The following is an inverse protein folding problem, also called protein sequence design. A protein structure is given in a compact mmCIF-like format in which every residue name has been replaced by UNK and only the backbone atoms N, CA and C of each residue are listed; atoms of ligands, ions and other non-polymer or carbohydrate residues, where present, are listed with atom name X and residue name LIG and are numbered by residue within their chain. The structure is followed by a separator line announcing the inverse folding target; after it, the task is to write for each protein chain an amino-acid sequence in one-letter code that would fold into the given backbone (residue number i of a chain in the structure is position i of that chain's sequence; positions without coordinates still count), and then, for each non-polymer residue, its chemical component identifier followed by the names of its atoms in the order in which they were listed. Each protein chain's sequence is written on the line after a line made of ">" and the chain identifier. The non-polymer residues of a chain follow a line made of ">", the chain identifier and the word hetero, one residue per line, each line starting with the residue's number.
data_IF_309326052183
#
_entry.id   IF_309326052183
#
_cell.length_a   1.000
_cell.length_b   1.000
_cell.length_c   1.000
_cell.angle_alpha   90.00
_cell.angle_beta   90.00
_cell.angle_gamma   90.00
#
_symmetry.space_group_name_H-M   'P 1'
#
loop_
_entity.id
_entity.type
_entity.pdbx_description
1 polymer ?
#
# COMPACT_ATOMS: atom_id res chain seq x y z
N UNK A 1 31.97 40.34 4.10
CA UNK A 1 32.26 39.45 3.93
C UNK A 1 32.62 39.38 2.42
N UNK A 2 33.22 38.22 1.89
CA UNK A 2 34.19 37.64 0.97
C UNK A 2 33.15 37.77 -0.47
N UNK A 3 34.18 38.01 -1.38
CA UNK A 3 33.13 37.80 -2.69
C UNK A 3 32.34 36.60 -2.98
N UNK A 4 32.74 35.22 -2.89
CA UNK A 4 31.82 34.38 -2.89
C UNK A 4 30.77 34.19 -2.06
N UNK A 5 30.45 34.41 -0.89
CA UNK A 5 30.08 34.76 0.26
C UNK A 5 28.90 35.75 -0.71
N UNK A 6 29.16 36.81 -0.85
CA UNK A 6 28.06 37.70 -1.29
C UNK A 6 27.12 37.26 -2.58
N UNK A 7 28.04 36.82 -3.23
CA UNK A 7 27.36 35.69 -4.74
C UNK A 7 26.55 34.81 -4.47
N UNK A 8 27.02 33.89 -3.12
CA UNK A 8 26.32 32.40 -2.89
C UNK A 8 24.74 33.54 -2.53
N UNK A 9 25.09 34.08 -1.50
CA UNK A 9 24.05 34.88 -0.66
C UNK A 9 22.69 35.48 -2.10
N UNK A 10 23.87 36.30 -3.05
CA UNK A 10 22.47 36.95 -4.33
C UNK A 10 22.09 35.70 -4.93
N UNK A 11 22.62 34.34 -4.95
CA UNK A 11 21.98 33.71 -5.67
C UNK A 11 20.86 32.85 -4.67
N UNK A 12 21.37 32.51 -3.51
CA UNK A 12 19.89 32.27 -2.28
C UNK A 12 18.67 33.01 -2.77
N UNK A 13 19.16 34.42 -2.07
CA UNK A 13 17.78 35.70 -2.30
C UNK A 13 17.10 35.24 -3.57
N UNK A 14 17.89 34.84 -4.66
CA UNK A 14 17.31 34.99 -5.90
C UNK A 14 16.15 34.11 -6.31
N UNK A 15 16.74 32.52 -5.41
CA UNK A 15 15.79 31.31 -5.32
C UNK A 15 14.36 31.87 -4.74
N UNK A 16 14.70 32.19 -3.44
CA UNK A 16 13.67 32.95 -2.63
C UNK A 16 12.22 33.85 -3.60
N UNK A 17 13.11 34.68 -4.21
CA UNK A 17 12.28 35.32 -4.91
C UNK A 17 11.68 34.54 -6.32
N UNK A 18 12.06 33.75 -6.51
CA UNK A 18 11.35 33.51 -7.56
C UNK A 18 9.88 32.31 -7.09
N UNK A 19 10.69 31.60 -6.10
CA UNK A 19 9.54 30.91 -5.58
C UNK A 19 8.45 31.73 -4.95
N UNK A 20 8.68 32.69 -4.06
CA UNK A 20 7.56 33.84 -4.16
C UNK A 20 7.11 34.23 -5.40
N UNK A 21 7.45 34.78 -6.27
CA UNK A 21 6.85 35.33 -7.28
C UNK A 21 6.01 34.13 -8.12
N UNK A 22 6.12 32.93 -8.11
CA UNK A 22 5.99 31.96 -8.58
C UNK A 22 4.35 31.36 -7.59
N UNK A 23 4.84 31.04 -6.88
CA UNK A 23 3.30 31.24 -5.27
C UNK A 23 2.39 32.38 -5.85
N UNK A 24 2.64 33.63 -5.72
CA UNK A 24 1.85 34.97 -6.38
C UNK A 24 1.10 34.35 -7.82
N UNK A 25 2.33 34.33 -8.53
CA UNK A 25 1.38 33.86 -10.51
C UNK A 25 0.46 32.81 -9.91
N UNK A 26 0.69 31.38 -9.48
CA UNK A 26 -0.53 30.33 -9.05
C UNK A 26 -1.44 30.84 -8.69
N UNK A 27 -1.57 31.86 -7.44
CA UNK A 27 -2.74 32.34 -6.95
C UNK A 27 -3.47 33.46 -6.64
N UNK A 28 -2.92 34.51 -7.63
CA UNK A 28 -3.18 35.36 -7.45
C UNK A 28 -4.50 36.04 -7.78
N UNK A 29 -5.09 35.25 -8.49
CA UNK A 29 -6.83 35.49 -8.68
C UNK A 29 -7.62 35.20 -7.54
N UNK A 30 -7.60 33.81 -6.66
CA UNK A 30 -7.84 33.20 -5.82
C UNK A 30 -7.58 33.40 -4.66
N UNK A 31 -6.46 33.97 -4.39
CA UNK A 31 -5.72 34.41 -3.09
C UNK A 31 -6.33 35.75 -2.06
N UNK A 32 -6.37 35.86 -1.00
CA UNK A 32 -6.98 37.30 -0.56
C UNK A 32 -6.23 38.66 -0.69
N UNK A 33 -6.20 39.04 -1.02
CA UNK A 33 -5.66 40.60 -1.46
C UNK A 33 -4.86 41.11 -0.19
N UNK A 34 -5.11 40.94 0.82
CA UNK A 34 -4.22 41.52 2.41
C UNK A 34 -3.09 40.58 1.94
N UNK A 35 -3.37 39.12 2.21
CA UNK A 35 -2.13 38.34 1.72
C UNK A 35 -1.56 38.63 0.55
N UNK A 36 -1.45 39.00 -0.93
CA UNK A 36 -1.29 39.16 -2.06
C UNK A 36 -0.17 40.57 -1.86
N UNK A 37 -0.59 41.23 -0.86
CA UNK A 37 -0.37 42.73 -0.46
C UNK A 37 1.09 42.16 0.40
N UNK A 38 0.78 41.59 1.54
CA UNK A 38 1.71 41.04 2.81
C UNK A 38 3.13 40.39 1.73
N UNK A 39 2.79 39.36 0.80
CA UNK A 39 3.64 39.10 -0.21
C UNK A 39 4.49 39.71 -0.52
N UNK A 40 3.88 40.93 -1.28
CA UNK A 40 4.69 42.07 -2.12
C UNK A 40 5.54 42.75 -1.62
N UNK A 41 5.29 43.09 -0.39
CA UNK A 41 5.87 43.66 1.11
C UNK A 41 6.80 42.91 1.28
N UNK A 42 7.15 41.87 1.42
CA UNK A 42 8.16 40.56 1.97
C UNK A 42 9.08 40.77 0.57
N UNK A 43 8.46 40.08 -0.76
CA UNK A 43 9.49 40.53 -1.94
C UNK A 43 10.49 41.61 -1.90
N UNK A 44 9.72 42.72 -1.49
CA UNK A 44 10.48 43.78 -1.72
C UNK A 44 11.38 44.54 -0.35
N UNK A 45 11.13 43.79 0.67
CA UNK A 45 12.49 43.76 1.71
C UNK A 45 13.61 42.71 1.28
N UNK A 46 13.42 41.46 0.05
CA UNK A 46 14.66 40.60 -0.10
C UNK A 46 14.95 41.18 -0.59
N UNK A 47 14.24 41.69 -2.05
CA UNK A 47 14.69 42.60 -3.01
C UNK A 47 15.82 43.91 -2.65
N UNK A 48 15.64 44.43 -1.35
CA UNK A 48 16.49 45.39 -0.89
C UNK A 48 17.78 45.06 0.12
N UNK A 49 17.69 43.76 0.38
CA UNK A 49 18.76 42.83 0.67
C UNK A 49 19.83 42.49 -0.09
N UNK A 50 18.81 42.10 -1.28
CA UNK A 50 19.86 41.24 -2.01
C UNK A 50 20.50 42.93 -2.95
N UNK A 51 19.58 43.80 -2.97
CA UNK A 51 20.68 44.85 -3.11
C UNK A 51 21.63 45.82 -2.68
N UNK A 52 20.91 45.89 -1.44
CA UNK A 52 22.54 46.68 -0.79
C UNK A 52 23.34 45.37 -0.08
N UNK A 53 22.79 44.60 0.19
CA UNK A 53 23.64 43.38 0.77
C UNK A 53 23.52 43.80 2.78
N UNK A 54 22.47 44.43 2.50
CA UNK A 54 22.36 44.70 4.27
C UNK A 54 20.87 44.23 4.86
N UNK A 55 20.96 44.19 6.01
CA UNK A 55 19.50 43.45 6.62
C UNK A 55 20.03 42.11 7.23
N UNK A 56 18.72 41.89 8.17
CA UNK A 56 18.55 40.31 8.44
C UNK A 56 17.98 39.48 7.59
N UNK A 57 19.02 38.75 6.84
CA UNK A 57 18.63 37.71 5.69
C UNK A 57 17.15 36.73 6.50
N UNK A 58 17.97 35.59 7.55
CA UNK A 58 16.86 34.67 8.43
C UNK A 58 15.98 35.82 8.26
N UNK A 59 15.78 36.37 8.97
CA UNK A 59 14.30 36.91 9.22
C UNK A 59 13.79 37.44 8.15
N UNK A 60 13.90 37.61 6.88
CA UNK A 60 13.57 38.04 6.01
C UNK A 60 13.15 36.84 4.74
N UNK A 61 13.99 36.00 5.00
CA UNK A 61 13.81 35.30 4.29
C UNK A 61 12.50 34.15 4.86
N UNK A 62 11.93 34.28 6.12
CA UNK A 62 11.24 33.65 6.98
C UNK A 62 9.68 34.33 6.77
N UNK A 63 10.15 35.41 6.82
CA UNK A 63 8.97 36.78 6.55
C UNK A 63 8.08 36.10 4.81
N UNK A 64 9.10 36.24 4.25
CA UNK A 64 8.87 35.46 2.50
C UNK A 64 8.39 34.41 2.63
N UNK A 65 8.52 33.46 3.13
CA UNK A 65 8.42 32.06 3.16
C UNK A 65 6.65 31.87 3.88
N UNK A 66 6.43 32.41 5.14
CA UNK A 66 5.18 32.52 5.92
C UNK A 66 4.10 32.91 4.84
N UNK A 67 4.25 34.62 4.23
CA UNK A 67 3.89 35.06 3.41
C UNK A 67 3.54 34.37 2.11
N UNK A 68 4.09 33.73 1.93
CA UNK A 68 4.38 32.56 0.33
C UNK A 68 3.31 31.52 0.79
N UNK A 69 3.53 30.83 1.85
CA UNK A 69 2.64 29.90 2.24
C UNK A 69 1.25 30.31 2.32
N UNK A 70 1.07 31.09 3.09
CA UNK A 70 0.02 31.97 2.74
C UNK A 70 -0.89 31.73 1.43
N UNK A 71 -0.29 32.42 0.73
CA UNK A 71 -0.49 32.83 -0.72
C UNK A 71 -1.14 31.10 -1.60
N UNK A 72 0.02 30.56 -1.20
CA UNK A 72 0.32 29.06 -1.50
C UNK A 72 0.85 27.97 -0.64
N UNK A 73 -0.61 27.46 -0.28
CA UNK A 73 -0.05 26.63 0.93
C UNK A 73 0.99 25.40 0.25
N UNK A 74 1.89 25.34 0.51
CA UNK A 74 2.72 24.16 0.43
C UNK A 74 2.23 22.85 1.45
N UNK A 75 1.17 23.05 1.90
CA UNK A 75 1.25 22.68 3.74
C UNK A 75 0.02 21.19 3.13
N UNK A 76 -0.46 20.58 2.01
CA UNK A 76 -1.81 20.02 2.34
C UNK A 76 -0.88 18.45 1.89
N UNK A 77 -0.03 18.03 2.83
CA UNK A 77 0.69 16.60 2.89
C UNK A 77 1.65 16.17 2.19
N UNK A 78 2.99 16.99 2.54
CA UNK A 78 4.31 17.00 1.70
C UNK A 78 5.05 15.91 2.20
N UNK A 79 5.31 16.18 3.67
CA UNK A 79 5.91 14.86 4.22
C UNK A 79 4.70 13.27 4.36
N UNK A 80 3.46 13.12 4.53
CA UNK A 80 2.53 12.16 4.74
C UNK A 80 2.84 11.42 3.08
N UNK A 81 3.01 11.88 2.04
CA UNK A 81 2.85 11.81 0.57
C UNK A 81 4.44 11.40 0.51
N UNK A 82 5.40 12.34 0.94
CA UNK A 82 6.37 11.25 0.35
C UNK A 82 6.46 10.35 1.49
N UNK A 83 6.67 9.69 2.60
CA UNK A 83 6.25 8.60 3.33
C UNK A 83 5.68 7.82 2.64
N UNK A 84 4.90 7.80 2.20
CA UNK A 84 3.54 7.12 1.08
C UNK A 84 4.31 6.39 -0.02
N UNK A 85 5.09 7.23 -0.76
CA UNK A 85 5.49 6.97 -1.90
C UNK A 85 6.43 6.27 -1.51
N UNK A 86 7.53 6.28 -0.88
CA UNK A 86 8.59 5.25 -0.18
C UNK A 86 8.18 4.15 0.18
N UNK A 87 7.05 3.85 0.92
CA UNK A 87 6.73 2.63 1.47
C UNK A 87 5.90 1.86 0.10
N UNK A 88 5.70 2.27 -0.40
CA UNK A 88 4.81 2.18 -1.94
C UNK A 88 5.90 1.16 -3.09
N UNK A 89 6.81 2.14 -2.63
CA UNK A 89 8.28 1.81 -3.58
C UNK A 89 9.22 0.53 -2.88
N UNK A 90 9.05 0.54 -1.58
CA UNK A 90 10.05 -0.42 -0.79
C UNK A 90 9.17 -1.89 -0.70
N UNK A 91 7.57 -1.55 -0.63
CA UNK A 91 6.85 -2.77 -0.78
C UNK A 91 6.82 -2.95 -1.89
N UNK A 92 6.73 -2.53 -2.75
CA UNK A 92 7.38 -2.98 -4.66
C UNK A 92 8.17 -3.98 -4.57
N UNK A 93 9.37 -3.20 -4.13
CA UNK A 93 10.84 -3.87 -4.52
C UNK A 93 10.45 -5.48 -2.93
N UNK A 94 9.96 -5.50 -2.42
CA UNK A 94 10.05 -6.56 -1.36
C UNK A 94 8.99 -7.27 -2.34
N UNK A 95 7.80 -7.34 -2.53
CA UNK A 95 7.26 -7.98 -3.56
C UNK A 95 7.99 -8.61 -4.87
N UNK A 96 8.95 -7.76 -5.40
CA UNK A 96 9.18 -8.43 -6.62
C UNK A 96 10.42 -9.46 -6.29
N UNK A 97 11.38 -9.05 -4.81
CA UNK A 97 12.43 -9.86 -4.27
C UNK A 97 11.64 -11.53 -4.14
N UNK A 98 10.51 -11.35 -3.22
CA UNK A 98 9.84 -12.22 -2.84
C UNK A 98 9.36 -13.36 -4.38
N UNK A 99 8.33 -12.26 -5.34
CA UNK A 99 7.78 -13.19 -6.19
C UNK A 99 9.16 -14.22 -7.20
N UNK A 100 10.34 -13.36 -7.50
CA UNK A 100 11.47 -14.18 -8.13
C UNK A 100 12.30 -14.84 -7.48
N UNK A 101 12.84 -14.82 -6.27
CA UNK A 101 13.55 -15.28 -5.62
C UNK A 101 13.19 -16.35 -4.21
N UNK A 102 11.80 -15.84 -3.35
CA UNK A 102 10.92 -17.04 -2.71
C UNK A 102 9.94 -17.59 -3.27
N UNK A 103 9.05 -16.79 -4.23
CA UNK A 103 7.89 -17.81 -4.84
C UNK A 103 8.13 -17.57 -6.23
N UNK A 104 8.96 -18.17 -6.92
CA UNK A 104 9.12 -18.02 -8.51
C UNK A 104 7.91 -19.37 -9.32
N UNK A 105 7.49 -19.63 -8.31
CA UNK A 105 6.17 -20.44 -9.39
C UNK A 105 4.60 -20.65 -8.45
N UNK A 106 3.74 -19.78 -9.09
CA UNK A 106 2.36 -20.36 -8.51
C UNK A 106 1.55 -21.39 -9.29
N UNK A 107 2.53 -22.00 -9.80
CA UNK A 107 1.73 -22.83 -10.92
C UNK A 107 1.45 -24.08 -10.03
N UNK A 108 0.61 -25.25 -9.60
CA UNK A 108 0.45 -26.25 -8.68
C UNK A 108 1.25 -27.52 -10.01
N UNK A 109 2.99 -27.49 -9.49
CA UNK A 109 3.38 -28.53 -10.36
C UNK A 109 3.76 -29.34 -9.67
N UNK A 110 2.92 -30.47 -9.89
CA UNK A 110 2.81 -31.76 -8.83
C UNK A 110 4.03 -32.57 -9.60
N UNK A 111 4.45 -32.07 -10.89
CA UNK A 111 5.81 -33.24 -11.84
C UNK A 111 6.81 -32.77 -11.40
N UNK A 112 7.01 -31.51 -10.67
CA UNK A 112 8.43 -30.94 -10.91
C UNK A 112 8.98 -30.72 -8.56
N UNK A 113 7.67 -31.18 -8.23
CA UNK A 113 8.38 -31.71 -7.01
C UNK A 113 9.23 -32.18 -6.70
N UNK A 114 10.13 -32.42 -6.29
CA UNK A 114 10.82 -31.29 -4.99
C UNK A 114 11.16 -30.00 -5.41
N UNK A 115 11.70 -30.19 -6.62
CA UNK A 115 12.38 -28.90 -6.94
C UNK A 115 12.12 -27.07 -7.03
N UNK A 116 10.45 -27.45 -7.33
CA UNK A 116 9.71 -26.49 -7.90
C UNK A 116 8.38 -26.46 -7.05
N UNK A 117 8.11 -25.81 -5.76
CA UNK A 117 6.90 -25.96 -5.12
C UNK A 117 6.12 -24.59 -5.29
N UNK A 118 5.16 -25.48 -5.97
CA UNK A 118 3.93 -24.50 -6.30
C UNK A 118 2.66 -23.89 -4.76
N UNK A 119 1.68 -24.07 -5.58
CA UNK A 119 0.55 -23.54 -3.71
C UNK A 119 0.91 -24.97 -3.39
N UNK A 120 1.08 -25.22 -2.36
CA UNK A 120 1.04 -26.09 -1.16
C UNK A 120 -0.10 -25.91 0.11
N UNK A 121 -0.41 -27.07 0.15
CA UNK A 121 -1.80 -26.90 1.57
C UNK A 121 -1.25 -27.72 2.87
N UNK A 122 -1.23 -27.40 4.03
CA UNK A 122 -0.96 -27.94 5.03
C UNK A 122 -2.16 -28.00 6.08
N UNK A 123 -2.35 -29.43 6.53
CA UNK A 123 -3.25 -29.26 7.14
C UNK A 123 -3.65 -28.39 8.77
N UNK A 124 -5.10 -27.61 8.61
CA UNK A 124 -5.22 -26.44 9.58
C UNK A 124 -6.47 -27.21 9.91
N UNK A 125 -7.04 -27.09 11.39
CA UNK A 125 -8.33 -27.41 11.59
C UNK A 125 -9.00 -26.64 12.41
N UNK A 126 -8.02 -24.94 12.82
CA UNK A 126 -8.65 -24.26 13.12
C UNK A 126 -8.02 -22.49 12.83
N UNK A 127 -8.78 -21.40 13.13
CA UNK A 127 -7.99 -20.35 12.27
C UNK A 127 -6.57 -19.72 14.10
N UNK A 128 -5.43 -19.51 13.08
CA UNK A 128 -4.88 -18.92 13.86
C UNK A 128 -4.99 -17.64 14.71
N UNK A 129 -4.37 -17.09 16.13
CA UNK A 129 -4.62 -16.03 16.41
C UNK A 129 -4.23 -14.82 15.38
N UNK A 130 -3.49 -14.70 13.98
CA UNK A 130 -3.33 -13.93 13.03
C UNK A 130 -4.15 -14.43 11.93
N UNK A 131 -5.08 -15.09 12.17
CA UNK A 131 -6.11 -15.63 10.81
C UNK A 131 -7.13 -14.98 10.71
N UNK A 132 -6.81 -13.60 11.43
CA UNK A 132 -8.19 -12.45 11.43
C UNK A 132 -8.35 -11.73 10.43
N UNK A 133 -9.63 -11.33 10.17
CA UNK A 133 -9.46 -10.17 8.91
C UNK A 133 -8.63 -8.82 9.03
N UNK A 134 -8.57 -8.75 9.73
CA UNK A 134 -7.41 -7.20 10.06
C UNK A 134 -5.77 -7.56 9.59
N UNK A 135 -5.42 -9.07 10.19
CA UNK A 135 -3.92 -9.18 10.76
C UNK A 135 -4.30 -10.35 9.24
N UNK A 136 -4.71 -10.64 8.47
CA UNK A 136 -4.67 -11.43 7.29
C UNK A 136 -4.00 -10.96 6.28
N UNK A 137 -3.64 -10.03 6.14
CA UNK A 137 -3.09 -9.47 4.50
C UNK A 137 -1.34 -8.99 5.39
N UNK A 138 -1.24 -8.53 6.59
CA UNK A 138 0.13 -8.39 6.53
C UNK A 138 0.88 -9.85 7.27
N UNK A 139 0.19 -10.89 7.91
CA UNK A 139 0.21 -11.82 7.95
C UNK A 139 1.04 -12.74 6.42
N UNK A 140 -0.24 -12.43 5.28
CA UNK A 140 -0.02 -13.13 3.88
C UNK A 140 1.25 -12.32 3.34
N UNK A 141 1.27 -11.19 3.30
CA UNK A 141 2.32 -10.50 3.03
C UNK A 141 4.26 -11.04 3.57
N UNK A 142 3.87 -11.07 5.17
CA UNK A 142 5.06 -11.78 5.47
C UNK A 142 5.49 -13.19 5.07
N UNK A 143 4.34 -14.00 5.10
CA UNK A 143 4.86 -15.34 5.54
C UNK A 143 4.19 -16.31 4.26
N UNK A 144 3.83 -15.57 3.10
CA UNK A 144 2.50 -15.72 2.14
C UNK A 144 1.73 -17.23 2.71
N UNK A 145 1.54 -17.37 3.98
CA UNK A 145 0.44 -18.11 4.34
C UNK A 145 -0.72 -17.60 4.53
N UNK A 146 -2.02 -18.42 4.17
CA UNK A 146 -3.07 -17.80 4.50
C UNK A 146 -4.11 -19.04 5.30
N UNK A 147 -4.73 -18.92 6.04
CA UNK A 147 -6.25 -19.96 6.37
C UNK A 147 -7.32 -19.97 5.41
N UNK A 148 -7.46 -20.63 4.80
CA UNK A 148 -8.57 -21.00 4.04
C UNK A 148 -9.60 -21.82 4.79
N UNK A 149 -11.12 -21.52 5.13
CA UNK A 149 -12.17 -22.51 5.77
C UNK A 149 -13.06 -22.60 4.55
N UNK A 150 -14.10 -23.70 4.49
CA UNK A 150 -15.18 -23.52 3.28
C UNK A 150 -16.77 -24.08 4.80
N UNK A 151 -17.36 -23.67 4.50
CA UNK A 151 -18.20 -24.01 6.02
C UNK A 151 -19.58 -24.52 5.64
N UNK A 152 -20.18 -25.62 5.24
CA UNK A 152 -21.59 -25.50 4.57
C UNK A 152 -23.10 -24.63 5.17
N UNK A 153 -23.19 -24.27 3.82
CA UNK A 153 -24.26 -23.24 3.32
C UNK A 153 -25.69 -23.61 4.29
N UNK A 154 -25.89 -25.02 3.76
CA UNK A 154 -27.27 -25.91 4.11
C UNK A 154 -27.46 -26.78 4.65
N UNK A 155 -28.15 -26.81 5.77
CA UNK A 155 -28.05 -28.40 6.51
C UNK A 155 -28.45 -29.38 4.96
N UNK A 156 -27.95 -30.65 5.46
CA UNK A 156 -28.32 -31.92 4.44
C UNK A 156 -27.62 -32.82 4.32
N UNK A 157 -28.05 -34.08 3.66
CA UNK A 157 -26.92 -35.06 2.87
C UNK A 157 -26.01 -34.65 2.10
N UNK A 158 -24.83 -35.12 2.13
CA UNK A 158 -24.25 -35.08 1.01
C UNK A 158 -23.88 -35.42 -0.11
N UNK A 159 -24.06 -35.72 -1.45
CA UNK A 159 -24.21 -36.25 -2.48
C UNK A 159 -23.10 -36.80 -2.59
N UNK A 160 -23.04 -37.98 -3.05
CA UNK A 160 -21.82 -38.54 -3.89
C UNK A 160 -21.18 -38.37 -4.80
N UNK A 161 -21.81 -37.29 -5.70
CA UNK A 161 -21.74 -36.91 -6.64
C UNK A 161 -20.19 -35.49 -6.34
N UNK A 162 -19.19 -35.99 -6.39
CA UNK A 162 -17.90 -35.04 -6.54
C UNK A 162 -17.56 -34.77 -8.07
N UNK A 163 -17.94 -33.85 -8.60
CA UNK A 163 -17.48 -33.10 -9.76
C UNK A 163 -16.80 -32.13 -9.62
N UNK A 164 -16.05 -31.96 -10.77
CA UNK A 164 -15.35 -30.51 -11.09
C UNK A 164 -13.97 -30.24 -12.10
N UNK A 165 -13.75 -29.37 -12.42
CA UNK A 165 -12.60 -28.72 -13.25
C UNK A 165 -11.47 -28.60 -12.94
N UNK A 166 -10.49 -28.43 -13.83
CA UNK A 166 -9.26 -27.92 -13.25
C UNK A 166 -8.76 -27.69 -12.31
N UNK A 167 -9.83 -26.33 -11.98
CA UNK A 167 -9.97 -25.39 -10.86
C UNK A 167 -10.74 -25.55 -9.30
N UNK A 168 -11.49 -26.32 -9.57
CA UNK A 168 -12.48 -26.62 -8.35
C UNK A 168 -13.35 -27.50 -8.75
N UNK A 169 -12.92 -28.14 -7.31
CA UNK A 169 -14.20 -29.57 -6.79
C UNK A 169 -15.53 -29.06 -6.40
N UNK A 170 -16.85 -29.79 -6.70
CA UNK A 170 -18.24 -29.04 -6.12
C UNK A 170 -18.77 -30.13 -5.54
N UNK A 171 -19.01 -29.76 -4.39
CA UNK A 171 -19.86 -30.55 -3.23
C UNK A 171 -21.29 -30.01 -2.83
N UNK A 172 -22.24 -30.93 -3.56
CA UNK A 172 -23.44 -30.77 -3.43
C UNK A 172 -23.63 -31.44 -1.49
N UNK A 173 -24.67 -30.39 -0.98
CA UNK A 173 -25.02 -30.76 0.53
C UNK A 173 -26.90 -30.01 0.59
N UNK A 174 -27.66 -31.16 0.61
CA UNK A 174 -28.80 -30.46 0.79
C UNK A 174 -29.45 -29.88 -0.45
N UNK A 175 -28.63 -30.09 -1.52
CA UNK A 175 -29.57 -29.79 -3.20
C UNK A 175 -28.50 -28.05 -3.42
N UNK A 176 -27.70 -27.61 -2.39
CA UNK A 176 -26.54 -26.63 -2.77
C UNK A 176 -25.56 -26.89 -2.31
N UNK A 177 -24.71 -26.76 -3.78
CA UNK A 177 -23.68 -26.75 -4.52
C UNK A 177 -22.24 -25.60 -3.56
N UNK A 178 -21.03 -26.33 -3.06
CA UNK A 178 -20.06 -26.12 -2.42
C UNK A 178 -18.57 -26.12 -2.94
N UNK A 179 -18.28 -25.08 -3.66
CA UNK A 179 -17.35 -24.84 -4.43
C UNK A 179 -16.18 -24.58 -3.71
N UNK A 180 -14.98 -25.67 -4.18
CA UNK A 180 -14.14 -25.98 -3.12
C UNK A 180 -12.58 -25.66 -4.29
N UNK A 181 -11.53 -24.84 -3.84
CA UNK A 181 -10.80 -25.22 -4.66
C UNK A 181 -9.77 -26.21 -4.92
N UNK A 182 -8.99 -26.68 -5.84
CA UNK A 182 -8.59 -28.00 -6.50
C UNK A 182 -7.31 -28.17 -5.81
N UNK A 183 -6.60 -27.18 -4.99
CA UNK A 183 -5.16 -27.86 -4.52
C UNK A 183 -5.76 -28.07 -2.79
N UNK A 184 -6.85 -27.83 -2.77
CA UNK A 184 -7.43 -28.64 -1.55
C UNK A 184 -7.96 -29.82 -1.44
N UNK A 185 -7.87 -30.63 -2.44
CA UNK A 185 -8.35 -31.92 -2.96
C UNK A 185 -8.24 -32.98 -1.93
N UNK A 186 -6.42 -33.01 -1.61
CA UNK A 186 -6.00 -33.97 -0.69
C UNK A 186 -6.71 -33.39 1.04
N UNK A 187 -6.76 -32.89 1.12
CA UNK A 187 -7.33 -31.90 2.52
C UNK A 187 -9.33 -32.79 2.44
N UNK A 188 -9.69 -32.98 1.82
CA UNK A 188 -11.34 -33.11 1.22
C UNK A 188 -11.33 -34.96 1.14
N UNK A 189 -10.42 -35.40 -0.04
CA UNK A 189 -10.58 -36.83 0.03
C UNK A 189 -10.54 -37.98 1.61
N UNK A 190 -11.27 -38.51 1.49
CA UNK A 190 -11.79 -39.18 2.75
C UNK A 190 -11.51 -38.94 3.86
N UNK A 191 -12.37 -37.32 3.69
CA UNK A 191 -12.80 -36.87 4.94
C UNK A 191 -14.30 -35.86 5.09
N UNK A 192 -15.13 -36.50 4.06
CA UNK A 192 -16.17 -35.99 3.87
C UNK A 192 -17.46 -37.09 4.68
N UNK A 193 -17.97 -36.04 5.22
CA UNK A 193 -19.30 -36.75 6.03
C UNK A 193 -20.38 -36.74 5.24
N UNK A 194 -21.40 -38.00 5.51
CA UNK A 194 -22.91 -38.09 4.81
C UNK A 194 -23.53 -36.73 5.16
N UNK A 195 -23.35 -36.29 6.11
CA UNK A 195 -24.25 -35.26 6.34
C UNK A 195 -23.93 -34.28 6.84
N UNK A 196 -23.78 -32.58 6.78
CA UNK A 196 -23.47 -31.54 7.33
C UNK A 196 -25.06 -30.78 8.29
N UNK A 197 -24.51 -30.26 8.99
CA UNK A 197 -25.61 -28.90 9.47
C UNK A 197 -24.47 -27.93 9.06
N UNK A 198 -25.60 -26.42 8.77
CA UNK A 198 -25.74 -25.02 8.28
C UNK A 198 -24.24 -24.34 9.01
N UNK A 199 -23.25 -24.48 8.67
CA UNK A 199 -22.27 -23.67 9.54
C UNK A 199 -21.09 -24.76 9.51
N UNK A 200 -21.15 -26.01 9.36
CA UNK A 200 -20.30 -26.94 9.82
C UNK A 200 -18.93 -26.66 8.45
N UNK A 201 -17.99 -27.47 9.41
CA UNK A 201 -16.40 -27.29 8.33
C UNK A 201 -16.62 -28.14 7.48
N UNK A 202 -16.72 -28.06 6.24
CA UNK A 202 -16.10 -28.96 5.37
C UNK A 202 -14.92 -29.59 5.12
N UNK A 203 -13.93 -28.29 4.83
CA UNK A 203 -12.96 -28.38 4.53
C UNK A 203 -11.89 -27.01 5.42
N UNK A 204 -10.87 -26.93 6.15
CA UNK A 204 -9.89 -25.99 6.43
C UNK A 204 -9.13 -26.60 6.25
N UNK A 205 -7.53 -25.87 6.19
CA UNK A 205 -5.91 -25.19 5.53
C UNK A 205 -5.44 -24.35 5.87
N UNK A 206 -4.17 -25.03 5.79
CA UNK A 206 -3.15 -23.28 5.44
C UNK A 206 -2.94 -23.42 4.31
N UNK A 207 -3.32 -22.11 3.42
CA UNK A 207 -2.74 -22.26 1.81
C UNK A 207 -1.41 -21.51 1.96
N UNK A 208 -0.29 -22.21 1.30
CA UNK A 208 1.18 -21.68 1.11
C UNK A 208 1.08 -21.06 -0.25
N UNK A 209 1.15 -19.68 -0.39
CA UNK A 209 1.44 -19.15 -1.92
C UNK A 209 2.81 -19.57 -1.83
N UNK A 210 3.15 -19.99 -3.35
CA UNK A 210 4.30 -20.30 -3.88
C UNK A 210 4.43 -19.24 -5.34
#
# INVERSE_FOLDING_TARGET
>A
MNFFAKRKLKKQLKEYLHAARHARHMREDIADPKDIEALKAAEAVVREIKRTGEGNVENAVEALAAASDKVYPSHNNTGLRENIEVLIVALGAAMAIRAFFLEPFKIPTGSMQPTLNGITVEAQAAPGIFDNPITKFPKWLLTGTSYKEIRAKVSGPTSDRLYGDRDKIVLEIGGEEHRIPVYMRDELVGKIKSYYNKGDVIVSARVIAG
#
